data_IF_392192275957
#
_entry.id   IF_392192275957
#
_cell.length_a   1.000
_cell.length_b   1.000
_cell.length_c   1.000
_cell.angle_alpha   90.00
_cell.angle_beta   90.00
_cell.angle_gamma   90.00
#
_symmetry.space_group_name_H-M   'P 1'
#
loop_
_entity.id
_entity.type
_entity.pdbx_description
1 polymer ?
#
# COMPACT_ATOMS: atom_id res chain seq x y z
N UNK A 1 42.68 54.18 -10.97
CA UNK A 1 41.80 54.29 -9.29
C UNK A 1 40.27 54.44 -10.58
N UNK A 2 39.21 52.72 -10.96
CA UNK A 2 38.41 52.72 -11.38
C UNK A 2 38.39 51.60 -11.09
N UNK A 3 37.66 50.96 -9.91
CA UNK A 3 37.20 49.75 -10.14
C UNK A 3 36.44 49.02 -8.53
N UNK A 4 35.43 50.13 -8.11
CA UNK A 4 34.67 50.18 -7.22
C UNK A 4 32.74 50.42 -7.30
N UNK A 5 33.02 50.92 -8.69
CA UNK A 5 31.22 50.97 -8.79
C UNK A 5 30.77 49.61 -9.54
N UNK A 6 30.84 48.53 -9.58
CA UNK A 6 30.70 47.36 -10.47
C UNK A 6 29.86 46.39 -9.64
N UNK A 7 30.14 46.56 -8.20
CA UNK A 7 30.13 45.70 -7.08
C UNK A 7 28.70 46.06 -6.20
N UNK A 8 28.09 47.14 -6.46
CA UNK A 8 26.72 47.72 -5.45
C UNK A 8 25.64 47.12 -6.44
N UNK A 9 25.10 46.75 -7.28
CA UNK A 9 24.13 46.38 -8.30
C UNK A 9 23.67 45.27 -8.20
N UNK A 10 24.55 44.26 -7.56
CA UNK A 10 24.07 42.88 -7.52
C UNK A 10 23.04 42.66 -6.31
N UNK A 11 23.19 43.13 -5.21
CA UNK A 11 22.49 42.85 -3.91
C UNK A 11 20.58 43.19 -4.07
N UNK A 12 20.55 44.03 -5.07
CA UNK A 12 18.88 44.89 -4.81
C UNK A 12 18.06 43.87 -5.33
N UNK A 13 18.36 43.02 -6.32
CA UNK A 13 17.30 42.25 -6.97
C UNK A 13 17.30 40.99 -6.44
N UNK A 14 17.45 40.67 -5.29
CA UNK A 14 17.28 39.19 -4.36
C UNK A 14 16.03 39.71 -3.00
N UNK A 15 16.18 41.49 -2.87
CA UNK A 15 15.03 41.33 -1.86
C UNK A 15 13.65 41.96 -1.74
N UNK A 16 13.39 41.40 -3.38
CA UNK A 16 12.20 41.75 -4.20
C UNK A 16 10.73 40.84 -4.24
N UNK A 17 11.44 39.72 -4.25
CA UNK A 17 10.68 38.21 -4.83
C UNK A 17 10.32 37.44 -3.25
N UNK A 18 10.60 38.03 -2.20
CA UNK A 18 10.02 37.59 -0.75
C UNK A 18 8.47 38.40 -0.30
N UNK A 19 8.21 39.63 -0.66
CA UNK A 19 7.14 40.18 0.48
C UNK A 19 5.94 39.67 -0.42
N UNK A 20 5.66 39.31 -2.00
CA UNK A 20 4.94 38.59 -3.05
C UNK A 20 4.13 37.13 -2.41
N UNK A 21 5.12 36.50 -1.44
CA UNK A 21 5.36 35.15 -0.77
C UNK A 21 4.24 34.99 0.90
N UNK A 22 4.69 36.32 1.40
CA UNK A 22 4.09 36.63 2.74
C UNK A 22 2.44 36.68 2.20
N UNK A 23 2.26 38.04 1.02
CA UNK A 23 1.00 38.70 0.99
C UNK A 23 0.43 37.39 0.38
N UNK A 24 0.69 36.42 -0.42
CA UNK A 24 -0.16 35.33 -1.00
C UNK A 24 -0.45 34.37 0.61
N UNK A 25 0.53 34.18 1.21
CA UNK A 25 0.59 33.38 2.55
C UNK A 25 -1.42 34.03 3.01
N UNK A 26 -1.16 35.54 3.54
CA UNK A 26 -1.73 36.18 4.03
C UNK A 26 -3.34 35.90 3.73
N UNK A 27 -3.69 36.00 1.90
CA UNK A 27 -4.96 36.01 1.17
C UNK A 27 -5.47 34.26 1.65
N UNK A 28 -4.50 33.69 1.58
CA UNK A 28 -5.09 32.28 1.73
C UNK A 28 -5.73 31.84 3.18
N UNK A 29 -4.89 32.73 4.49
CA UNK A 29 -5.43 32.31 5.87
C UNK A 29 -7.01 33.18 5.40
N UNK A 30 -7.16 34.22 5.12
CA UNK A 30 -8.19 35.44 5.28
C UNK A 30 -9.58 34.03 4.35
N UNK A 31 -9.02 33.61 3.33
CA UNK A 31 -10.53 33.29 2.58
C UNK A 31 -10.47 31.65 2.68
N UNK A 32 -9.34 31.05 3.62
CA UNK A 32 -9.89 29.40 3.84
C UNK A 32 -10.07 29.31 5.33
N UNK A 33 -9.73 30.33 6.03
CA UNK A 33 -9.76 30.85 7.86
C UNK A 33 -9.35 29.14 8.22
N UNK A 34 -8.24 28.41 8.17
CA UNK A 34 -7.94 27.25 8.52
C UNK A 34 -7.42 27.45 10.18
N UNK A 35 -8.12 26.23 11.12
CA UNK A 35 -8.67 26.60 12.39
C UNK A 35 -6.91 25.71 13.24
N UNK A 36 -6.00 25.34 12.63
CA UNK A 36 -4.76 24.77 13.06
C UNK A 36 -3.72 25.20 12.14
N UNK A 37 -2.15 25.19 12.72
CA UNK A 37 -0.75 25.17 11.57
C UNK A 37 -1.35 24.50 10.55
N UNK A 38 -1.16 22.82 11.25
CA UNK A 38 -1.52 21.50 10.04
C UNK A 38 -3.18 21.85 8.40
N UNK A 39 -3.54 22.27 9.20
CA UNK A 39 -4.48 22.81 8.09
C UNK A 39 -3.97 23.95 7.09
N UNK A 40 -3.65 25.10 7.73
CA UNK A 40 -3.20 25.88 6.66
C UNK A 40 -1.61 25.43 5.92
N UNK A 41 -0.78 24.79 6.68
CA UNK A 41 0.25 23.92 5.59
C UNK A 41 -0.38 23.58 4.79
N UNK A 42 -1.61 22.58 4.75
CA UNK A 42 -1.86 21.71 3.99
C UNK A 42 -2.81 22.42 3.46
N UNK A 43 -3.64 23.85 2.95
CA UNK A 43 -3.90 24.37 2.08
C UNK A 43 -2.66 25.45 1.32
N UNK A 44 -1.78 25.86 2.61
CA UNK A 44 -0.42 26.47 0.98
C UNK A 44 0.14 25.16 0.11
N UNK A 45 0.19 24.23 0.53
CA UNK A 45 1.00 23.07 0.21
C UNK A 45 -0.53 22.71 -1.74
N UNK A 46 -1.59 22.59 -0.70
CA UNK A 46 -2.10 22.57 -2.38
C UNK A 46 -2.85 22.79 -3.11
N UNK A 47 -2.85 24.40 -2.48
CA UNK A 47 -2.61 25.50 -3.41
C UNK A 47 -1.35 25.67 -4.47
N UNK A 48 -0.25 25.64 -3.70
CA UNK A 48 1.21 25.50 -4.79
C UNK A 48 1.07 24.36 -5.57
N UNK A 49 0.34 23.40 -5.26
CA UNK A 49 0.83 21.84 -6.21
C UNK A 49 -0.30 22.14 -7.31
N UNK A 50 -1.41 22.83 -7.40
CA UNK A 50 -2.55 22.97 -8.03
C UNK A 50 -1.56 24.10 -8.86
N UNK A 51 -1.73 25.34 -8.81
CA UNK A 51 -0.92 26.31 -8.93
C UNK A 51 0.43 26.03 -10.46
N UNK A 52 1.26 24.97 -9.82
CA UNK A 52 2.24 24.21 -10.39
C UNK A 52 1.68 23.44 -11.70
N UNK A 53 0.61 22.45 -10.92
CA UNK A 53 0.27 21.45 -12.30
C UNK A 53 -0.54 22.63 -13.36
N UNK A 54 -1.10 23.90 -12.86
CA UNK A 54 -2.22 24.25 -13.83
C UNK A 54 -0.95 25.11 -14.91
N UNK A 55 -0.07 25.43 -14.12
CA UNK A 55 1.54 26.14 -15.31
C UNK A 55 1.89 25.27 -16.05
N UNK A 56 2.03 24.71 -15.51
CA UNK A 56 2.43 23.00 -16.84
C UNK A 56 1.57 22.43 -18.07
N UNK A 57 -0.03 22.46 -17.69
CA UNK A 57 -0.83 22.51 -17.94
C UNK A 57 -2.00 23.60 -18.57
N UNK A 58 -1.27 24.78 -19.59
CA UNK A 58 -1.92 26.21 -19.36
C UNK A 58 -3.20 25.78 -20.60
N UNK A 59 -3.47 24.56 -21.24
CA UNK A 59 -4.35 24.61 -22.50
C UNK A 59 -5.66 23.77 -21.77
N UNK A 60 -5.98 23.51 -20.63
CA UNK A 60 -7.24 22.93 -20.04
C UNK A 60 -8.15 23.93 -18.66
N UNK A 61 -7.78 24.97 -18.58
CA UNK A 61 -8.07 26.15 -17.79
C UNK A 61 -9.62 25.90 -18.26
N UNK A 62 -10.59 25.64 -18.16
CA UNK A 62 -11.65 25.98 -18.69
C UNK A 62 -12.16 27.64 -17.62
N UNK A 63 -13.25 28.12 -18.21
CA UNK A 63 -13.66 28.93 -17.16
C UNK A 63 -14.31 28.55 -15.85
N UNK A 64 -14.20 27.69 -16.14
CA UNK A 64 -14.74 26.84 -14.85
C UNK A 64 -13.71 25.71 -14.00
N UNK A 65 -13.49 26.43 -12.79
CA UNK A 65 -11.93 25.92 -12.46
C UNK A 65 -12.98 24.82 -11.44
N UNK A 66 -13.71 24.16 -11.10
CA UNK A 66 -14.25 22.87 -10.47
C UNK A 66 -14.35 21.88 -11.06
N UNK A 67 -14.26 22.31 -12.83
CA UNK A 67 -14.50 20.82 -13.58
C UNK A 67 -13.33 20.76 -13.91
N UNK A 68 -12.24 21.51 -14.04
CA UNK A 68 -10.76 21.38 -14.06
C UNK A 68 -10.04 20.74 -12.73
N UNK A 69 -10.68 21.32 -11.70
CA UNK A 69 -10.07 19.74 -10.62
C UNK A 69 -10.72 18.60 -10.60
N UNK A 70 -11.95 18.53 -11.09
CA UNK A 70 -12.28 17.21 -11.07
C UNK A 70 -11.67 16.29 -12.12
N UNK A 71 -11.54 17.24 -13.48
CA UNK A 71 -10.58 16.44 -14.57
C UNK A 71 -9.06 15.67 -14.19
N UNK A 72 -8.66 16.99 -12.91
CA UNK A 72 -7.14 16.41 -12.50
C UNK A 72 -7.50 15.30 -11.78
N UNK A 73 -8.62 15.13 -10.92
CA UNK A 73 -8.45 14.06 -9.74
C UNK A 73 -8.68 13.09 -10.67
N UNK A 74 -10.18 13.00 -11.79
CA UNK A 74 -10.19 11.57 -12.47
C UNK A 74 -8.74 11.12 -13.39
N UNK A 75 -7.60 12.29 -14.01
CA UNK A 75 -6.53 11.67 -14.27
C UNK A 75 -5.67 11.09 -12.98
N UNK A 76 -5.51 11.37 -12.09
CA UNK A 76 -4.84 10.72 -10.96
C UNK A 76 -5.66 9.85 -10.89
N UNK A 77 -6.76 9.54 -10.23
CA UNK A 77 -7.33 8.16 -10.13
C UNK A 77 -7.45 7.02 -11.54
N UNK A 78 -6.95 7.69 -12.42
CA UNK A 78 -6.98 6.49 -13.81
C UNK A 78 -5.55 6.32 -13.37
N UNK A 79 -4.23 7.24 -13.24
CA UNK A 79 -2.90 6.46 -12.98
C UNK A 79 -3.00 5.49 -11.78
N UNK A 80 -3.53 5.96 -10.55
CA UNK A 80 -3.22 5.12 -9.61
C UNK A 80 -4.18 3.74 -9.73
N UNK A 81 -5.42 3.75 -10.05
CA UNK A 81 -5.78 2.71 -10.80
C UNK A 81 -5.32 1.69 -11.84
N UNK A 82 -4.62 2.59 -12.75
CA UNK A 82 -3.48 1.54 -13.65
C UNK A 82 -2.94 1.02 -12.98
N UNK A 83 -1.70 1.38 -11.83
CA UNK A 83 -0.89 1.09 -11.08
C UNK A 83 -1.66 -0.07 -10.11
N UNK A 84 -2.46 0.13 -9.37
CA UNK A 84 -2.60 -0.63 -8.25
C UNK A 84 -3.35 -1.96 -9.32
N UNK A 85 -3.50 -1.60 -10.87
CA UNK A 85 -4.32 -3.10 -11.43
C UNK A 85 -2.78 -3.81 -11.18
N UNK A 86 -1.63 -3.14 -11.81
CA UNK A 86 -0.90 -3.59 -11.88
C UNK A 86 -0.22 -4.42 -10.92
N UNK A 87 -0.12 -4.22 -9.66
CA UNK A 87 0.40 -4.74 -8.32
C UNK A 87 -0.74 -6.01 -8.43
N UNK A 88 -1.99 -5.88 -8.48
CA UNK A 88 -3.14 -6.78 -8.04
C UNK A 88 -3.12 -7.71 -8.82
N UNK A 89 -3.36 -7.73 -9.81
CA UNK A 89 -3.12 -8.95 -11.17
C UNK A 89 -1.85 -9.22 -11.08
N UNK A 90 -0.93 -9.38 -10.48
CA UNK A 90 0.87 -9.29 -10.79
C UNK A 90 0.14 -11.19 -10.41
N UNK A 91 0.90 -12.02 -10.72
CA UNK A 91 0.88 -13.58 -10.52
C UNK A 91 1.45 -13.86 -9.16
N UNK A 92 2.21 -13.51 -9.17
CA UNK A 92 2.55 -13.72 -7.38
C UNK A 92 2.12 -13.05 -6.50
N UNK A 93 1.50 -11.95 -6.33
CA UNK A 93 0.00 -11.57 -5.81
C UNK A 93 -1.13 -12.10 -5.34
N UNK A 94 -1.26 -12.76 -6.89
CA UNK A 94 -2.62 -13.51 -6.82
C UNK A 94 -2.59 -15.02 -6.40
N UNK A 95 -1.22 -15.51 -6.50
CA UNK A 95 -1.47 -16.55 -6.06
C UNK A 95 -1.19 -16.74 -4.35
N UNK A 96 -0.77 -15.62 -3.82
CA UNK A 96 -0.66 -15.45 -2.41
C UNK A 96 -2.18 -15.12 -2.06
N UNK A 97 -2.50 -14.13 -2.58
CA UNK A 97 -3.81 -13.87 -2.02
C UNK A 97 -5.05 -14.95 -2.74
N UNK A 98 -4.84 -15.77 -3.49
CA UNK A 98 -5.99 -16.81 -3.57
C UNK A 98 -6.15 -17.58 -2.60
N UNK A 99 -4.79 -18.24 -2.27
CA UNK A 99 -4.52 -19.26 -0.97
C UNK A 99 -5.02 -18.45 0.43
N UNK A 100 -4.72 -17.25 0.86
CA UNK A 100 -5.22 -16.76 1.96
C UNK A 100 -6.89 -16.36 2.02
N UNK A 101 -7.65 -16.10 0.82
CA UNK A 101 -8.98 -15.89 0.52
C UNK A 101 -9.50 -17.10 0.71
N UNK A 102 -9.26 -17.90 0.15
CA UNK A 102 -9.48 -19.23 0.33
C UNK A 102 -9.85 -20.21 1.83
N UNK A 103 -8.64 -19.55 2.47
CA UNK A 103 -8.46 -19.84 3.97
C UNK A 103 -9.19 -19.54 4.62
N UNK A 104 -9.72 -17.61 4.74
CA UNK A 104 -10.70 -17.02 5.10
C UNK A 104 -11.89 -17.18 4.93
N UNK A 105 -11.98 -17.79 3.67
CA UNK A 105 -13.29 -18.10 3.63
C UNK A 105 -13.32 -19.54 4.15
N UNK A 106 -12.78 -20.48 4.34
CA UNK A 106 -13.21 -21.70 5.20
C UNK A 106 -13.41 -21.22 6.71
N UNK A 107 -12.35 -20.38 6.83
CA UNK A 107 -12.65 -19.91 8.59
C UNK A 107 -14.00 -19.40 9.04
N UNK A 108 -14.13 -18.24 7.84
CA UNK A 108 -15.57 -17.66 8.17
C UNK A 108 -16.74 -18.04 7.81
N UNK A 109 -16.89 -19.11 6.85
CA UNK A 109 -17.95 -20.12 7.07
C UNK A 109 -17.95 -21.54 7.80
N UNK A 110 -17.23 -21.21 8.46
CA UNK A 110 -17.25 -23.00 9.11
C UNK A 110 -17.27 -22.05 10.84
N UNK A 111 -18.28 -22.33 11.44
CA UNK A 111 -18.71 -22.35 12.94
C UNK A 111 -17.60 -23.38 13.69
N UNK A 112 -17.19 -23.05 13.95
CA UNK A 112 -15.67 -23.69 14.86
C UNK A 112 -15.88 -23.34 16.49
N UNK A 113 -15.62 -24.61 17.33
CA UNK A 113 -16.38 -24.59 18.50
C UNK A 113 -15.40 -25.64 19.24
N UNK A 114 -15.89 -25.78 20.63
CA UNK A 114 -14.48 -26.93 21.26
C UNK A 114 -14.42 -28.14 20.74
N UNK A 115 -15.12 -28.47 19.84
CA UNK A 115 -15.54 -29.63 18.98
C UNK A 115 -14.78 -29.61 17.67
N UNK A 116 -15.01 -28.32 16.93
CA UNK A 116 -14.37 -28.05 15.38
C UNK A 116 -12.69 -26.94 15.26
N UNK A 117 -12.18 -27.93 15.65
CA UNK A 117 -11.13 -26.95 14.57
C UNK A 117 -10.20 -27.62 13.53
N UNK A 118 -10.17 -25.45 13.00
CA UNK A 118 -9.13 -25.67 11.83
C UNK A 118 -7.49 -25.40 12.63
N UNK A 119 -6.61 -26.52 11.95
CA UNK A 119 -5.10 -26.08 12.05
C UNK A 119 -4.74 -25.91 10.80
N UNK A 120 -3.99 -25.29 10.50
CA UNK A 120 -3.07 -24.52 9.17
C UNK A 120 -1.48 -25.15 8.98
N UNK A 121 -1.52 -25.66 8.23
CA UNK A 121 0.33 -26.16 7.99
C UNK A 121 0.84 -25.24 7.01
N UNK A 122 1.57 -24.22 6.84
CA UNK A 122 2.12 -23.78 5.64
C UNK A 122 3.35 -24.16 4.73
N UNK A 123 3.18 -25.11 4.00
CA UNK A 123 4.13 -25.68 3.11
C UNK A 123 3.62 -25.56 1.88
N UNK A 124 5.07 -25.09 0.88
CA UNK A 124 4.34 -25.19 -0.11
C UNK A 124 4.44 -26.87 -1.01
N UNK A 125 3.82 -26.86 -2.35
CA UNK A 125 4.30 -27.83 -2.79
C UNK A 125 5.47 -28.58 -3.21
N UNK A 126 6.29 -27.56 -3.70
CA UNK A 126 7.57 -28.37 -3.71
C UNK A 126 8.03 -28.88 -2.59
N UNK A 127 7.79 -28.00 -1.19
CA UNK A 127 8.91 -28.30 -0.03
C UNK A 127 8.15 -29.97 0.37
N UNK A 128 6.82 -29.88 0.18
CA UNK A 128 5.79 -31.34 0.32
C UNK A 128 6.47 -32.21 -0.37
N UNK A 129 6.83 -32.26 -1.83
CA UNK A 129 7.14 -33.18 -2.26
C UNK A 129 8.66 -33.79 -2.00
N UNK A 130 9.32 -32.38 -1.84
CA UNK A 130 10.81 -33.02 -1.35
C UNK A 130 10.85 -33.42 -0.24
N UNK A 131 10.29 -32.97 0.70
CA UNK A 131 9.68 -33.81 2.21
C UNK A 131 9.14 -35.53 1.73
N UNK A 132 8.27 -35.95 1.44
CA UNK A 132 8.10 -36.96 1.22
C UNK A 132 9.04 -37.60 0.65
N UNK A 133 9.67 -37.15 -0.67
CA UNK A 133 10.81 -37.86 -1.20
C UNK A 133 11.61 -38.47 -0.85
N UNK A 134 11.92 -37.43 0.24
CA UNK A 134 13.15 -37.45 1.09
C UNK A 134 13.00 -38.98 2.27
N UNK A 135 11.69 -38.93 2.49
CA UNK A 135 11.85 -39.85 3.88
C UNK A 135 10.58 -41.39 2.67
N UNK A 136 11.27 -41.28 1.60
CA UNK A 136 10.77 -42.72 1.39
C UNK A 136 10.88 -44.26 1.54
N UNK A 137 10.33 -45.17 1.47
CA UNK A 137 10.33 -46.27 1.69
C UNK A 137 10.28 -46.62 3.42
N UNK A 138 11.30 -47.18 4.13
CA UNK A 138 11.21 -47.64 5.57
C UNK A 138 11.10 -46.74 5.95
N UNK A 139 11.71 -45.43 6.01
CA UNK A 139 12.11 -43.97 6.76
C UNK A 139 10.77 -43.24 6.77
N UNK A 140 9.52 -43.37 6.01
CA UNK A 140 8.30 -42.73 6.03
C UNK A 140 7.50 -42.08 7.32
N UNK A 141 7.65 -43.46 8.36
CA UNK A 141 7.17 -42.07 9.66
C UNK A 141 8.19 -41.57 10.62
N UNK A 142 9.43 -41.45 10.38
CA UNK A 142 10.42 -40.44 10.71
C UNK A 142 10.24 -38.84 10.26
N UNK A 143 9.23 -39.46 8.76
CA UNK A 143 8.57 -37.95 8.01
C UNK A 143 8.48 -36.68 8.98
N UNK A 144 8.84 -35.44 9.04
CA UNK A 144 8.04 -34.32 9.93
C UNK A 144 7.00 -33.97 9.64
N UNK A 145 6.32 -34.76 8.49
CA UNK A 145 4.75 -34.66 8.14
C UNK A 145 4.36 -36.07 8.97
N UNK A 146 4.61 -36.98 9.10
CA UNK A 146 3.91 -37.91 9.62
C UNK A 146 3.94 -37.68 11.58
N UNK A 147 5.05 -37.28 11.79
CA UNK A 147 5.47 -36.68 13.14
C UNK A 147 4.31 -36.09 13.65
N UNK A 148 3.59 -34.86 12.84
CA UNK A 148 2.73 -33.90 12.91
C UNK A 148 1.16 -34.61 12.88
N UNK A 149 1.22 -35.04 11.77
CA UNK A 149 -0.70 -35.49 11.51
C UNK A 149 -0.50 -36.67 12.07
N UNK A 150 0.50 -37.56 12.64
CA UNK A 150 0.12 -38.70 12.98
C UNK A 150 0.81 -39.21 14.53
N UNK A 151 1.80 -39.35 14.42
CA UNK A 151 2.61 -38.79 16.28
C UNK A 151 1.62 -37.93 17.12
N UNK A 152 2.03 -36.81 17.09
CA UNK A 152 1.41 -35.87 18.00
C UNK A 152 0.32 -35.44 18.13
N UNK A 153 -0.61 -36.02 17.03
CA UNK A 153 -2.04 -36.49 17.32
C UNK A 153 -3.28 -37.54 17.59
N UNK A 154 -2.51 -38.29 16.55
CA UNK A 154 -3.32 -39.47 16.66
C UNK A 154 -2.76 -41.04 17.56
N UNK A 155 -0.90 -40.59 17.27
CA UNK A 155 -0.59 -41.22 18.51
C UNK A 155 -0.36 -41.05 19.72
N UNK A 156 -0.88 -39.87 20.45
CA UNK A 156 -0.70 -39.41 21.44
C UNK A 156 -2.09 -39.40 22.37
N UNK A 157 -1.83 -40.13 23.11
CA UNK A 157 -3.06 -39.94 24.05
C UNK A 157 -3.73 -38.64 24.83
N UNK A 158 -4.80 -38.43 24.68
CA UNK A 158 -5.45 -37.41 24.67
C UNK A 158 -5.00 -36.51 23.66
N UNK A 159 -4.63 -36.95 22.24
CA UNK A 159 -4.49 -35.76 21.18
C UNK A 159 -6.00 -35.30 20.30
N UNK A 160 -6.19 -34.89 19.55
CA UNK A 160 -6.89 -34.53 18.88
C UNK A 160 -6.93 -35.15 17.46
N UNK A 161 -7.06 -36.17 16.62
CA UNK A 161 -7.07 -36.70 15.59
C UNK A 161 -7.86 -36.04 14.11
N UNK A 162 -6.96 -36.30 13.49
CA UNK A 162 -7.40 -35.04 12.16
C UNK A 162 -8.41 -35.80 11.36
N UNK A 163 -9.51 -35.04 11.21
CA UNK A 163 -10.91 -35.95 10.81
C UNK A 163 -10.94 -35.57 8.77
N UNK A 164 -10.00 -34.18 8.04
CA UNK A 164 -10.02 -34.05 7.03
C UNK A 164 -8.41 -33.96 7.10
N UNK A 165 -8.10 -33.76 5.65
CA UNK A 165 -6.87 -33.17 4.87
C UNK A 165 -7.14 -32.42 4.07
N UNK A 166 -7.11 -30.70 4.15
CA UNK A 166 -7.79 -30.05 3.08
C UNK A 166 -6.01 -29.64 1.96
N UNK A 167 -5.70 -29.46 0.92
CA UNK A 167 -4.87 -29.08 0.29
C UNK A 167 -5.57 -28.20 -0.87
N UNK A 168 -4.63 -26.74 -0.50
CA UNK A 168 -4.78 -25.84 -1.58
C UNK A 168 -4.04 -25.68 -2.75
#
# INVERSE_FOLDING_TARGET
MNDLSLQQQTSAAVMEAAPELDDFSALLQKEFKPKSDRARDAVENAVRTLAEQALRDSGVISGDVLATIEALIAQIDQALTGQINQILHSEPFQKVESAWRGLHYLVNNTETDESLKIRVLNISKPELHKTLKKYRGVAWDQSPLFKKLYEEEYGQFGGEPYGALVAD
#
